data_IF_474038968615
#
_entry.id   IF_474038968615
#
_cell.length_a   1.000
_cell.length_b   1.000
_cell.length_c   1.000
_cell.angle_alpha   90.00
_cell.angle_beta   90.00
_cell.angle_gamma   90.00
#
_symmetry.space_group_name_H-M   'P 1'
#
loop_
_entity.id
_entity.type
_entity.pdbx_description
1 polymer ?
#
# COMPACT_ATOMS: atom_id res chain seq x y z
N UNK A 1 -37.77 20.78 10.87
CA UNK A 1 -37.62 19.94 9.73
C UNK A 1 -37.32 18.85 9.84
N UNK A 2 -37.70 18.08 9.12
CA UNK A 2 -36.99 16.89 9.79
C UNK A 2 -36.38 16.94 8.03
N UNK A 3 -35.30 15.87 7.93
CA UNK A 3 -34.15 15.89 6.75
C UNK A 3 -34.66 14.56 5.96
N UNK A 4 -35.14 14.24 5.32
CA UNK A 4 -35.70 13.09 4.16
C UNK A 4 -33.89 12.82 3.76
N UNK A 5 -33.87 11.35 3.85
CA UNK A 5 -32.33 10.83 3.95
C UNK A 5 -33.08 10.36 2.25
N UNK A 6 -32.57 11.06 1.25
CA UNK A 6 -32.65 10.19 0.00
C UNK A 6 -32.09 9.07 -0.37
N UNK A 7 -31.74 8.26 -0.26
CA UNK A 7 -31.00 6.98 -0.59
C UNK A 7 -30.50 7.14 -2.16
N UNK A 8 -29.22 7.03 -2.20
CA UNK A 8 -28.83 7.08 -3.77
C UNK A 8 -28.58 5.77 -4.15
N UNK A 9 -29.05 4.88 -4.59
CA UNK A 9 -28.75 3.65 -5.54
C UNK A 9 -27.83 3.77 -6.44
N UNK A 10 -26.35 4.50 -5.83
CA UNK A 10 -25.60 3.99 -7.36
C UNK A 10 -25.22 3.29 -7.39
N UNK A 11 -24.52 1.95 -8.34
CA UNK A 11 -24.21 0.74 -7.97
C UNK A 11 -22.54 1.51 -7.77
N UNK A 12 -22.42 0.81 -6.99
CA UNK A 12 -20.78 0.97 -6.30
C UNK A 12 -18.98 0.68 -7.39
N UNK A 13 -19.15 1.47 -7.73
CA UNK A 13 -17.42 0.89 -8.84
C UNK A 13 -16.49 1.33 -8.33
N UNK A 14 -15.33 0.50 -8.48
CA UNK A 14 -14.26 1.58 -8.57
C UNK A 14 -13.29 1.76 -9.39
N UNK A 15 -12.58 2.46 -8.89
CA UNK A 15 -11.39 3.02 -10.43
C UNK A 15 -10.66 2.68 -10.12
N UNK A 16 -9.87 2.37 -11.14
CA UNK A 16 -7.90 2.28 -11.81
C UNK A 16 -7.58 3.21 -10.72
N UNK A 17 -6.41 2.86 -10.03
CA UNK A 17 -5.39 3.43 -9.08
C UNK A 17 -4.30 4.11 -9.88
N UNK A 18 -4.48 4.13 -11.52
CA UNK A 18 -3.74 4.84 -11.96
C UNK A 18 -4.34 6.01 -13.40
N UNK A 19 -5.01 5.62 -13.75
CA UNK A 19 -5.42 6.14 -14.86
C UNK A 19 -7.22 6.48 -14.81
N UNK A 20 -7.99 6.07 -13.73
CA UNK A 20 -9.26 6.46 -13.31
C UNK A 20 -10.64 5.91 -13.50
N UNK A 21 -9.89 4.73 -14.49
CA UNK A 21 -11.05 4.48 -15.62
C UNK A 21 -12.02 3.42 -14.50
N UNK A 22 -12.64 3.76 -14.85
CA UNK A 22 -14.63 2.41 -14.23
C UNK A 22 -14.05 0.85 -13.92
N UNK A 23 -13.52 0.54 -13.16
CA UNK A 23 -13.42 -0.95 -12.68
C UNK A 23 -15.11 -1.65 -11.76
N UNK A 24 -15.28 -2.57 -11.93
CA UNK A 24 -16.06 -3.70 -11.57
C UNK A 24 -15.51 -3.96 -10.44
N UNK A 25 -16.23 -3.67 -8.98
CA UNK A 25 -15.25 -3.79 -7.31
C UNK A 25 -15.35 -5.21 -7.05
N UNK A 26 -14.84 -5.93 -7.98
CA UNK A 26 -14.30 -7.32 -7.63
C UNK A 26 -12.85 -7.51 -8.29
N UNK A 27 -12.73 -6.45 -8.95
CA UNK A 27 -11.08 -6.31 -9.50
C UNK A 27 -9.92 -6.04 -9.02
N UNK A 28 -9.40 -7.32 -8.51
CA UNK A 28 -7.77 -7.56 -7.38
C UNK A 28 -7.01 -8.11 -8.59
N UNK A 29 -5.93 -7.43 -9.20
CA UNK A 29 -5.47 -5.87 -8.63
C UNK A 29 -6.47 -4.60 -8.65
N UNK A 30 -6.54 -3.78 -8.10
CA UNK A 30 -7.74 -2.54 -8.48
C UNK A 30 -6.52 -1.62 -9.91
N UNK A 31 -7.14 -2.03 -10.93
CA UNK A 31 -6.09 -1.49 -12.30
C UNK A 31 -6.68 -2.54 -13.14
N UNK A 32 -7.22 -1.14 -14.81
CA UNK A 32 -7.57 -2.04 -15.65
C UNK A 32 -6.66 -2.99 -16.05
N UNK A 33 -7.42 -3.86 -17.21
CA UNK A 33 -6.80 -4.10 -18.16
C UNK A 33 -5.87 -3.83 -18.87
N UNK A 34 -5.42 -2.63 -18.88
CA UNK A 34 -4.32 -1.80 -19.49
C UNK A 34 -3.11 -2.17 -19.31
N UNK A 35 -2.12 -2.33 -19.72
CA UNK A 35 -0.96 -2.84 -19.58
C UNK A 35 0.31 -1.69 -19.38
N UNK A 36 0.28 -0.42 -19.50
CA UNK A 36 0.82 0.57 -18.67
C UNK A 36 0.41 0.89 -17.24
N UNK A 37 -1.37 0.56 -17.25
CA UNK A 37 -1.30 0.84 -15.68
C UNK A 37 -0.55 -0.54 -15.04
N UNK A 38 -0.95 -1.80 -15.26
CA UNK A 38 -0.33 -2.99 -14.65
C UNK A 38 1.49 -2.72 -14.63
N UNK A 39 1.92 -2.08 -15.45
CA UNK A 39 3.54 -1.80 -15.39
C UNK A 39 4.03 -0.70 -14.25
N UNK A 40 2.75 0.29 -14.18
CA UNK A 40 3.10 1.77 -13.33
C UNK A 40 2.83 0.83 -12.15
N UNK A 41 2.10 -0.10 -12.06
CA UNK A 41 1.55 -0.48 -10.49
C UNK A 41 2.57 -2.05 -9.67
N UNK A 42 3.47 -2.46 -10.76
CA UNK A 42 4.21 -3.71 -10.58
C UNK A 42 5.36 -2.90 -10.17
N UNK A 43 5.64 -1.33 -10.84
CA UNK A 43 6.68 -1.04 -10.34
C UNK A 43 6.49 0.20 -8.69
N UNK A 44 5.18 0.39 -8.40
CA UNK A 44 4.87 0.78 -7.23
C UNK A 44 4.70 -0.12 -6.39
N UNK A 45 4.43 -1.47 -6.61
CA UNK A 45 4.20 -2.50 -5.47
C UNK A 45 5.83 -2.88 -4.86
N UNK A 46 6.85 -2.93 -6.31
CA UNK A 46 8.35 -3.56 -5.95
C UNK A 46 8.96 -2.58 -4.92
N UNK A 47 8.81 -0.96 -5.39
CA UNK A 47 9.30 0.25 -4.35
C UNK A 47 8.64 0.13 -2.89
N UNK A 48 7.43 -0.16 -2.82
CA UNK A 48 6.65 0.11 -1.70
C UNK A 48 7.30 -1.45 -0.87
N UNK A 49 7.71 -2.38 -1.28
CA UNK A 49 8.00 -3.45 -0.72
C UNK A 49 9.81 -3.51 -0.86
N UNK A 50 10.24 -2.77 -1.27
CA UNK A 50 11.89 -1.91 -0.91
C UNK A 50 11.83 -1.17 0.56
N UNK A 51 10.91 -0.37 0.40
CA UNK A 51 10.94 0.48 1.15
C UNK A 51 10.23 0.19 2.54
N UNK A 52 9.23 -0.75 2.90
CA UNK A 52 9.03 -1.66 3.31
C UNK A 52 9.83 -2.44 4.54
N UNK A 53 10.51 -3.05 3.66
CA UNK A 53 12.19 -4.03 4.37
C UNK A 53 13.26 -3.05 5.02
N UNK A 54 12.97 -1.74 3.97
CA UNK A 54 13.76 -1.03 4.56
C UNK A 54 13.89 0.12 5.91
N UNK A 55 12.64 0.33 6.15
CA UNK A 55 11.89 0.56 7.20
C UNK A 55 12.13 -0.14 8.48
N UNK A 56 12.10 -1.89 8.10
CA UNK A 56 12.66 -2.36 9.43
C UNK A 56 14.23 -2.83 9.27
N UNK A 57 14.68 -2.59 8.50
CA UNK A 57 16.34 -3.64 8.21
C UNK A 57 17.09 -2.01 9.65
N UNK A 58 16.59 -1.16 9.23
CA UNK A 58 17.72 -0.24 9.54
C UNK A 58 17.28 0.07 10.88
N UNK A 59 16.49 -0.03 11.52
CA UNK A 59 16.33 0.04 12.81
C UNK A 59 16.86 -1.33 13.96
N UNK A 60 16.23 -2.12 13.06
CA UNK A 60 16.76 -3.66 13.30
C UNK A 60 18.34 -3.76 13.81
N UNK A 61 19.21 -3.19 12.53
CA UNK A 61 20.42 -3.24 12.53
C UNK A 61 21.27 -2.23 14.20
N UNK A 62 20.24 -1.17 13.81
CA UNK A 62 21.15 -0.22 14.76
C UNK A 62 20.68 -1.01 16.54
N UNK A 63 19.19 -1.09 16.52
CA UNK A 63 18.86 -2.35 18.06
C UNK A 63 20.44 -3.27 18.11
N UNK A 64 20.47 -4.03 17.15
CA UNK A 64 21.10 -5.28 17.19
C UNK A 64 22.59 -5.19 17.83
N UNK A 65 23.36 -3.79 16.67
CA UNK A 65 24.42 -3.21 17.25
C UNK A 65 24.77 -2.90 18.99
N UNK A 66 23.78 -1.65 19.17
CA UNK A 66 23.58 -1.56 20.84
C UNK A 66 23.67 -2.45 21.18
N UNK A 67 22.86 -3.65 21.17
CA UNK A 67 22.77 -5.07 22.38
C UNK A 67 23.90 -5.77 22.75
N UNK A 68 24.53 -5.74 20.99
CA UNK A 68 26.02 -6.29 21.28
C UNK A 68 26.76 -4.90 22.13
N UNK A 69 26.98 -3.86 21.58
CA UNK A 69 27.73 -3.25 22.17
C UNK A 69 27.44 -3.30 24.08
N UNK A 70 26.10 -3.33 24.31
CA UNK A 70 25.82 -3.49 25.77
C UNK A 70 26.31 -4.12 26.78
N UNK A 71 26.01 -5.93 26.05
CA UNK A 71 26.57 -6.94 26.33
C UNK A 71 27.57 -7.26 26.72
N UNK A 72 28.35 -6.76 25.11
CA UNK A 72 30.36 -6.49 25.67
C UNK A 72 30.56 -5.87 27.03
N UNK A 73 29.82 -4.84 27.08
CA UNK A 73 30.41 -3.82 28.41
C UNK A 73 30.16 -3.88 29.64
N UNK A 74 29.50 -4.74 29.55
CA UNK A 74 29.17 -5.71 31.02
C UNK A 74 29.86 -6.75 31.27
N UNK A 75 31.25 -6.76 30.60
CA UNK A 75 32.06 -7.71 31.09
C UNK A 75 33.34 -7.45 31.27
#
# INVERSE_FOLDING_TARGET
RARERREFTTDDHRHCSVCWTPIPLDADPPICSDTECAEKQRKRESSRKRLTVMLYLFPGIAILLVMLQVMGASG
#
